data_IF_412581074062
#
_entry.id   IF_412581074062
#
_cell.length_a   1.000
_cell.length_b   1.000
_cell.length_c   1.000
_cell.angle_alpha   90.00
_cell.angle_beta   90.00
_cell.angle_gamma   90.00
#
_symmetry.space_group_name_H-M   'P 1'
#
loop_
_entity.id
_entity.type
_entity.pdbx_description
1 polymer ?
#
# COMPACT_ATOMS: atom_id res chain seq x y z
N UNK A 1 -19.48 13.70 10.39
CA UNK A 1 -18.46 13.05 11.88
C UNK A 1 -17.42 14.01 11.73
N UNK A 2 -17.24 14.32 12.98
CA UNK A 2 -16.00 15.17 13.18
C UNK A 2 -14.79 14.75 13.32
N UNK A 3 -13.44 15.57 13.14
CA UNK A 3 -12.34 15.19 13.01
C UNK A 3 -12.02 14.61 14.36
N UNK A 4 -12.88 14.08 15.18
CA UNK A 4 -12.54 13.88 16.47
C UNK A 4 -12.67 12.23 16.24
N UNK A 5 -13.25 11.63 15.71
CA UNK A 5 -13.27 10.68 15.46
C UNK A 5 -12.35 9.52 14.25
N UNK A 6 -11.80 10.72 13.52
CA UNK A 6 -10.91 10.37 12.16
C UNK A 6 -9.67 10.27 13.77
N UNK A 7 -9.05 11.28 13.81
CA UNK A 7 -8.11 11.30 15.28
C UNK A 7 -8.04 10.20 16.22
N UNK A 8 -9.86 9.44 16.67
CA UNK A 8 -9.21 8.59 17.55
C UNK A 8 -8.93 7.36 17.05
N UNK A 9 -9.59 7.39 15.66
CA UNK A 9 -9.27 6.28 14.59
C UNK A 9 -8.18 5.96 14.33
N UNK A 10 -7.02 7.38 14.30
CA UNK A 10 -5.72 7.40 13.49
C UNK A 10 -4.70 7.01 15.38
N UNK A 11 -5.10 7.52 16.44
CA UNK A 11 -4.65 6.90 17.43
C UNK A 11 -4.33 5.73 17.76
N UNK A 12 -5.77 5.01 17.16
CA UNK A 12 -5.40 3.36 17.23
C UNK A 12 -4.85 2.70 16.72
N UNK A 13 -4.76 3.08 15.03
CA UNK A 13 -3.76 2.79 14.05
C UNK A 13 -2.43 2.91 14.51
N UNK A 14 -1.80 4.13 15.22
CA UNK A 14 -1.12 4.78 15.87
C UNK A 14 -0.41 3.91 16.78
N UNK A 15 -1.27 3.35 17.69
CA UNK A 15 -0.86 2.17 18.82
C UNK A 15 -0.79 1.47 18.59
N UNK A 16 -1.37 0.50 17.15
CA UNK A 16 -1.16 -0.99 16.73
C UNK A 16 0.20 -0.72 16.19
N UNK A 17 0.98 0.17 15.86
CA UNK A 17 1.69 0.46 14.97
C UNK A 17 3.20 0.40 16.43
N UNK A 18 2.83 1.01 16.93
CA UNK A 18 3.96 0.77 17.88
C UNK A 18 4.46 -0.09 18.86
N UNK A 19 3.57 -1.38 18.43
CA UNK A 19 4.23 -2.55 18.86
C UNK A 19 5.47 -2.87 17.93
N UNK A 20 6.36 -3.24 18.95
CA UNK A 20 7.47 -3.78 18.16
C UNK A 20 7.54 -5.15 17.40
N UNK A 21 6.73 -6.24 17.72
CA UNK A 21 6.68 -7.33 17.52
C UNK A 21 5.45 -7.60 16.24
N UNK A 22 5.06 -6.44 15.07
CA UNK A 22 4.21 -6.45 14.70
C UNK A 22 4.54 -7.11 13.15
N UNK A 23 3.63 -8.06 12.97
CA UNK A 23 4.29 -8.74 11.29
C UNK A 23 4.10 -7.77 10.06
N UNK A 24 4.53 -8.57 8.91
CA UNK A 24 4.53 -7.41 8.08
C UNK A 24 2.98 -7.41 7.25
N UNK A 25 2.23 -8.88 7.41
CA UNK A 25 0.46 -8.98 7.33
C UNK A 25 -0.22 -7.75 8.35
N UNK A 26 -0.06 -7.86 9.06
CA UNK A 26 -1.04 -6.58 9.88
C UNK A 26 0.10 -5.49 9.78
N UNK A 27 1.12 -4.98 9.37
CA UNK A 27 1.19 -3.55 9.03
C UNK A 27 0.51 -3.43 7.68
N UNK A 28 0.56 -4.20 6.74
CA UNK A 28 -0.23 -3.83 5.31
C UNK A 28 -2.00 -3.84 5.92
N UNK A 29 -2.30 -4.63 6.61
CA UNK A 29 -3.34 -4.24 7.21
C UNK A 29 -3.73 -3.26 8.09
N UNK A 30 -2.76 -2.42 8.50
CA UNK A 30 -3.21 -1.05 9.55
C UNK A 30 -2.77 -0.01 7.99
N UNK A 31 -1.87 -0.26 7.37
CA UNK A 31 -2.14 1.05 5.70
C UNK A 31 -3.30 0.78 5.28
N UNK A 32 -4.57 -0.02 4.92
CA UNK A 32 -5.49 -0.30 4.75
C UNK A 32 -6.35 0.33 5.98
N UNK A 33 -6.48 -0.12 7.36
CA UNK A 33 -7.00 0.75 7.70
C UNK A 33 -6.93 2.37 8.16
N UNK A 34 -5.87 2.65 7.84
CA UNK A 34 -5.34 3.93 7.52
C UNK A 34 -6.22 4.53 6.64
N UNK A 35 -6.50 4.05 5.65
CA UNK A 35 -6.39 4.79 3.97
C UNK A 35 -8.08 4.53 4.42
N UNK A 36 -8.91 3.91 5.54
CA UNK A 36 -10.19 3.56 5.54
C UNK A 36 -10.71 4.46 6.54
N UNK A 37 -9.95 5.03 6.84
CA UNK A 37 -10.06 5.95 8.23
C UNK A 37 -10.85 7.55 7.41
N UNK A 38 -10.48 7.63 6.39
CA UNK A 38 -10.79 8.44 5.27
C UNK A 38 -11.46 8.24 4.20
N UNK A 39 -11.30 7.09 3.80
CA UNK A 39 -12.63 6.75 2.95
C UNK A 39 -14.32 6.69 3.55
N UNK A 40 -13.75 6.48 5.08
CA UNK A 40 -15.39 6.37 5.59
C UNK A 40 -15.43 7.39 6.22
N UNK A 41 -14.94 8.31 6.90
CA UNK A 41 -15.24 9.71 7.22
C UNK A 41 -14.37 10.98 6.56
N UNK A 42 -14.64 11.15 5.16
CA UNK A 42 -14.14 12.28 4.57
C UNK A 42 -14.28 13.48 4.90
N UNK A 43 -13.32 14.37 5.24
CA UNK A 43 -13.58 15.97 5.14
C UNK A 43 -14.59 16.43 4.08
N UNK A 44 -15.23 17.26 4.83
CA UNK A 44 -16.05 17.88 3.60
C UNK A 44 -15.18 19.02 3.30
N UNK A 45 -13.68 19.68 3.78
CA UNK A 45 -13.07 20.97 3.69
C UNK A 45 -11.98 20.90 4.39
N UNK A 46 -11.00 21.28 3.43
CA UNK A 46 -9.63 21.27 4.52
C UNK A 46 -9.77 21.75 5.93
N UNK A 47 -10.54 22.81 6.52
CA UNK A 47 -10.51 23.15 7.58
C UNK A 47 -11.03 22.23 8.78
N UNK A 48 -11.69 21.19 8.03
CA UNK A 48 -11.90 19.96 9.11
C UNK A 48 -10.86 19.48 9.54
N UNK A 49 -9.81 19.55 9.00
CA UNK A 49 -8.20 18.62 9.37
C UNK A 49 -7.54 20.07 10.59
N UNK A 50 -7.31 18.79 11.51
CA UNK A 50 -7.04 19.72 13.12
C UNK A 50 -5.32 19.10 12.62
N UNK A 51 -4.55 20.30 13.64
CA UNK A 51 -2.85 19.90 13.60
C UNK A 51 -2.55 18.62 13.57
N UNK A 52 -3.33 18.33 14.56
CA UNK A 52 -3.47 17.04 15.47
C UNK A 52 -3.49 16.04 14.24
N UNK A 53 -4.39 15.48 13.66
CA UNK A 53 -5.01 15.07 12.85
C UNK A 53 -4.15 14.61 11.34
N UNK A 54 -3.00 15.65 11.38
CA UNK A 54 -2.02 15.57 10.58
C UNK A 54 -0.80 15.06 11.19
N UNK A 55 -0.52 15.67 12.25
CA UNK A 55 0.75 15.13 12.27
C UNK A 55 0.68 14.18 13.19
N UNK A 56 -0.64 13.01 13.57
CA UNK A 56 -0.44 11.62 13.73
C UNK A 56 -0.69 11.25 12.21
N UNK A 57 -1.48 11.54 11.27
CA UNK A 57 -1.37 10.74 10.22
C UNK A 57 0.32 10.81 9.82
N UNK A 58 1.11 12.07 9.62
CA UNK A 58 2.52 11.77 9.31
C UNK A 58 3.43 11.08 10.26
N UNK A 59 3.00 10.41 11.53
CA UNK A 59 3.53 9.72 12.50
C UNK A 59 3.36 8.26 11.96
N UNK A 60 2.18 8.16 12.12
CA UNK A 60 1.48 6.71 11.07
C UNK A 60 2.43 6.26 9.75
N UNK A 61 2.38 7.14 8.69
CA UNK A 61 2.79 6.91 8.07
C UNK A 61 4.67 6.78 7.72
N UNK A 62 5.47 7.38 8.47
CA UNK A 62 6.76 7.64 8.83
C UNK A 62 7.00 6.27 9.52
N UNK A 63 6.25 5.63 10.74
CA UNK A 63 6.58 4.64 11.48
C UNK A 63 6.55 3.47 10.54
N UNK A 64 5.59 3.43 10.07
CA UNK A 64 4.84 2.31 8.64
C UNK A 64 6.22 2.30 8.07
N UNK A 65 6.45 2.88 7.20
CA UNK A 65 7.60 3.25 6.34
C UNK A 65 9.13 2.63 6.90
N UNK A 66 9.83 3.15 8.48
CA UNK A 66 10.18 2.70 8.64
C UNK A 66 10.27 0.61 9.13
N UNK A 67 9.58 0.09 9.55
CA UNK A 67 9.22 -0.99 9.81
C UNK A 67 9.21 -1.67 8.72
N UNK A 68 8.25 -1.74 7.13
CA UNK A 68 8.87 -1.97 6.09
C UNK A 68 10.11 -2.03 5.92
N UNK A 69 11.11 -0.88 5.80
CA UNK A 69 12.53 -0.88 5.89
C UNK A 69 13.35 -1.87 6.30
N UNK A 70 13.07 -1.55 7.40
CA UNK A 70 13.67 -2.84 8.64
C UNK A 70 13.41 -4.37 8.19
N UNK A 71 11.85 -4.79 7.37
CA UNK A 71 11.95 -5.97 7.09
C UNK A 71 12.39 -6.00 6.14
N UNK A 72 12.66 -5.43 5.03
CA UNK A 72 13.53 -5.53 3.65
C UNK A 72 14.90 -5.40 4.29
N UNK A 73 15.68 -4.67 5.45
CA UNK A 73 16.98 -4.73 5.72
C UNK A 73 17.18 -6.45 5.99
N UNK A 74 15.95 -6.95 6.80
CA UNK A 74 16.07 -8.63 6.95
C UNK A 74 16.18 -9.05 6.50
N UNK A 75 15.60 -9.30 5.17
CA UNK A 75 15.03 -10.62 3.95
C UNK A 75 16.09 -10.11 3.42
N UNK A 76 17.14 -9.06 2.95
CA UNK A 76 17.97 -8.81 2.03
C UNK A 76 19.36 -9.64 3.18
N UNK A 77 19.24 -9.45 4.58
CA UNK A 77 20.36 -10.09 5.20
C UNK A 77 20.13 -11.77 5.20
N UNK A 78 19.55 -12.24 4.74
CA UNK A 78 18.10 -14.02 5.08
C UNK A 78 17.94 -14.25 6.17
N UNK A 79 17.81 -12.69 7.08
CA UNK A 79 17.06 -13.20 8.33
C UNK A 79 15.73 -13.60 8.81
N UNK A 80 15.50 -13.14 7.55
CA UNK A 80 13.61 -13.05 7.39
C UNK A 80 13.21 -14.03 5.92
N UNK A 81 12.23 -14.57 5.98
CA UNK A 81 12.05 -14.76 4.46
C UNK A 81 10.22 -14.86 4.06
N UNK A 82 9.89 -13.62 3.44
CA UNK A 82 8.68 -13.85 3.25
C UNK A 82 7.97 -15.28 2.50
N UNK A 83 6.60 -15.41 3.44
CA UNK A 83 5.40 -16.43 2.88
C UNK A 83 4.92 -15.78 1.79
N UNK A 84 4.16 -17.08 0.82
CA UNK A 84 3.48 -16.63 -0.26
C UNK A 84 2.60 -15.33 0.01
N UNK A 85 1.93 -15.12 1.37
CA UNK A 85 1.11 -14.12 1.30
C UNK A 85 2.03 -12.56 1.49
N UNK A 86 3.02 -12.90 2.28
CA UNK A 86 4.10 -11.65 2.70
C UNK A 86 4.31 -11.26 1.09
N UNK A 87 5.16 -12.35 0.41
CA UNK A 87 5.37 -11.81 -1.04
C UNK A 87 4.64 -10.98 -1.57
N UNK A 88 3.46 -11.32 -1.81
CA UNK A 88 2.29 -10.84 -2.82
C UNK A 88 1.77 -9.47 -2.22
N UNK A 89 2.21 -9.24 -0.69
CA UNK A 89 1.91 -7.98 -0.42
C UNK A 89 3.31 -7.16 -0.77
N UNK A 90 4.18 -7.51 -0.97
CA UNK A 90 5.07 -6.63 -1.24
C UNK A 90 5.17 -6.46 -2.66
N UNK A 91 4.68 -7.26 -3.61
CA UNK A 91 4.88 -7.23 -4.77
C UNK A 91 4.05 -6.00 -4.84
N UNK A 92 2.55 -6.49 -4.36
CA UNK A 92 1.57 -4.93 -4.35
C UNK A 92 1.96 -3.18 -4.02
N UNK A 93 3.00 -3.78 -2.96
CA UNK A 93 3.66 -2.55 -2.23
C UNK A 93 4.70 -2.38 -3.29
N UNK A 94 5.51 -2.72 -4.13
CA UNK A 94 6.50 -2.41 -4.86
C UNK A 94 6.13 -1.83 -5.89
N UNK A 95 4.84 -2.21 -6.55
CA UNK A 95 4.27 -1.45 -7.33
C UNK A 95 3.26 -0.26 -7.39
N UNK A 96 3.17 0.26 -5.96
CA UNK A 96 2.69 1.16 -5.67
C UNK A 96 3.40 2.33 -4.98
N UNK A 97 4.94 2.02 -5.15
CA UNK A 97 6.07 2.85 -4.62
C UNK A 97 5.98 4.31 -5.73
N UNK A 98 5.68 4.13 -7.05
CA UNK A 98 6.16 5.03 -7.92
C UNK A 98 5.13 6.36 -7.03
N UNK A 99 3.66 5.61 -7.52
CA UNK A 99 3.07 6.49 -7.05
C UNK A 99 2.91 7.25 -5.89
N UNK A 100 3.45 6.70 -4.67
CA UNK A 100 3.75 7.25 -3.05
C UNK A 100 5.01 8.15 -3.35
N UNK A 101 6.31 8.39 -4.38
CA UNK A 101 7.25 9.12 -4.37
C UNK A 101 6.46 10.29 -5.36
N UNK A 102 5.80 9.95 -5.83
CA UNK A 102 5.29 11.20 -6.82
C UNK A 102 4.31 12.29 -5.83
N UNK A 103 3.26 11.22 -5.12
CA UNK A 103 2.81 12.14 -3.85
C UNK A 103 3.22 12.90 -2.90
N UNK A 104 4.59 12.46 -2.56
CA UNK A 104 5.57 12.67 -1.98
C UNK A 104 6.15 14.45 -2.41
N UNK A 105 6.43 14.01 -3.71
CA UNK A 105 6.63 15.52 -4.10
C UNK A 105 5.83 16.35 -4.38
N UNK A 106 4.17 16.57 -4.47
CA UNK A 106 3.12 17.06 -4.32
C UNK A 106 3.30 17.48 -3.16
N UNK A 107 2.91 16.67 -1.82
CA UNK A 107 2.66 16.66 -0.79
C UNK A 107 3.96 18.07 -0.05
N UNK A 108 5.22 17.78 -0.66
CA UNK A 108 6.23 18.93 -0.63
C UNK A 108 5.62 20.40 -1.11
N UNK A 109 5.29 20.26 -2.31
CA UNK A 109 5.17 21.44 -2.74
C UNK A 109 3.47 22.43 -2.31
N UNK A 110 2.73 21.59 -1.71
CA UNK A 110 1.28 22.04 -1.17
C UNK A 110 1.58 22.27 0.25
N UNK A 111 2.59 21.80 1.18
CA UNK A 111 2.93 22.05 2.62
C UNK A 111 4.06 23.65 2.32
N UNK A 112 4.89 24.10 0.89
CA UNK A 112 5.25 25.15 0.50
C UNK A 112 4.23 26.24 0.63
N UNK A 113 3.03 25.83 0.01
CA UNK A 113 2.11 26.35 -0.39
C UNK A 113 1.16 26.98 1.18
N UNK A 114 1.10 25.98 2.15
CA UNK A 114 0.38 26.13 2.74
C UNK A 114 0.32 27.74 4.03
N UNK A 115 -1.33 28.20 3.92
CA UNK A 115 -0.76 29.67 4.74
C UNK A 115 -0.90 28.78 6.03
N UNK A 116 -1.27 28.44 6.56
CA UNK A 116 -2.17 27.90 7.75
C UNK A 116 -0.65 27.39 8.84
N UNK A 117 0.39 27.50 8.22
CA UNK A 117 1.52 26.65 8.82
C UNK A 117 2.66 27.88 8.91
N UNK A 118 3.53 28.01 10.15
CA UNK A 118 4.51 28.52 9.98
C UNK A 118 5.79 27.58 9.18
N UNK A 119 6.46 28.80 9.54
CA UNK A 119 8.02 28.10 8.38
C UNK A 119 8.74 27.21 9.28
N UNK A 120 8.82 27.17 10.38
CA UNK A 120 9.23 26.29 11.22
C UNK A 120 8.40 24.90 10.89
N UNK A 121 7.15 24.66 11.16
CA UNK A 121 5.96 23.48 10.89
C UNK A 121 6.63 23.06 9.15
N UNK A 122 6.35 23.67 8.79
CA UNK A 122 6.53 23.73 6.63
C UNK A 122 7.76 22.88 6.72
N UNK A 123 9.03 23.34 7.45
CA UNK A 123 10.60 22.72 7.29
C UNK A 123 11.03 21.31 7.92
N UNK A 124 9.73 21.50 9.18
CA UNK A 124 10.01 20.18 9.83
C UNK A 124 9.17 18.99 9.19
N UNK A 125 7.96 19.59 8.65
CA UNK A 125 6.65 18.44 7.60
C UNK A 125 7.88 17.84 6.22
N UNK A 126 8.43 18.94 5.50
CA UNK A 126 8.83 18.69 4.37
C UNK A 126 10.22 17.85 4.75
N UNK A 127 11.00 18.08 5.95
CA UNK A 127 12.19 17.76 6.16
C UNK A 127 11.37 15.83 6.30
N UNK A 128 10.34 15.57 7.82
CA UNK A 128 9.91 14.22 7.54
C UNK A 128 9.51 14.03 5.88
N UNK A 129 8.54 14.38 5.02
CA UNK A 129 8.61 14.14 3.76
C UNK A 129 9.63 13.39 2.51
N UNK A 130 11.28 14.38 2.78
CA UNK A 130 12.00 13.87 2.14
C UNK A 130 12.69 13.00 2.41
N UNK A 131 12.69 12.60 3.97
CA UNK A 131 13.35 10.99 4.55
C UNK A 131 12.72 10.26 4.07
N UNK A 132 10.96 10.30 4.27
CA UNK A 132 10.89 9.04 4.00
C UNK A 132 10.87 8.73 2.02
N UNK A 133 10.67 9.41 1.38
CA UNK A 133 11.29 9.58 -0.16
C UNK A 133 12.46 9.43 -0.85
N UNK A 134 13.38 9.82 -0.07
CA UNK A 134 14.78 9.56 0.24
C UNK A 134 14.96 7.53 0.30
N UNK A 135 14.31 7.30 2.00
CA UNK A 135 13.98 5.68 2.18
C UNK A 135 13.56 4.74 0.51
N UNK A 136 12.10 5.20 0.30
CA UNK A 136 11.48 4.86 -0.47
C UNK A 136 12.51 4.76 -1.84
N UNK A 137 13.38 5.89 -2.39
CA UNK A 137 14.01 5.37 -3.11
C UNK A 137 14.98 4.32 -3.08
N UNK A 138 15.79 4.64 -1.79
CA UNK A 138 16.40 3.62 -1.99
C UNK A 138 16.50 2.35 -1.52
N UNK A 139 15.32 1.77 -0.67
CA UNK A 139 14.24 1.05 -1.15
C UNK A 139 13.68 0.05 -1.89
N UNK A 140 13.29 1.15 -2.74
CA UNK A 140 12.87 0.33 -4.32
C UNK A 140 13.59 -0.97 -5.12
N UNK A 141 14.83 -0.24 -5.52
CA UNK A 141 15.25 -0.95 -6.39
C UNK A 141 16.20 -2.71 -5.71
N UNK A 142 16.24 -2.46 -4.18
CA UNK A 142 16.25 -3.82 -3.33
C UNK A 142 15.30 -4.62 -2.68
N UNK A 143 13.73 -3.80 -2.72
CA UNK A 143 12.62 -4.95 -2.70
C UNK A 143 12.17 -5.58 -4.36
N UNK A 144 12.76 -4.80 -5.15
CA UNK A 144 12.78 -5.13 -6.44
C UNK A 144 13.32 -6.93 -6.76
N UNK A 145 14.51 -6.72 -6.70
CA UNK A 145 15.60 -7.43 -6.46
C UNK A 145 15.14 -8.29 -5.41
N UNK A 146 14.69 -8.64 -4.56
CA UNK A 146 14.79 -9.43 -3.57
C UNK A 146 13.50 -10.03 -4.33
N UNK A 147 12.11 -9.40 -4.89
CA UNK A 147 10.95 -10.00 -4.95
C UNK A 147 11.39 -11.42 -6.49
N UNK A 148 12.86 -10.77 -7.48
CA UNK A 148 12.73 -11.68 -8.45
C UNK A 148 13.85 -12.66 -8.26
N UNK A 149 14.75 -12.76 -7.30
CA UNK A 149 15.42 -13.58 -6.30
C UNK A 149 14.44 -14.80 -6.03
N UNK A 150 13.33 -14.65 -5.31
CA UNK A 150 12.49 -15.29 -4.58
C UNK A 150 11.67 -15.90 -6.02
N UNK A 151 11.21 -15.71 -7.06
CA UNK A 151 10.23 -16.32 -7.98
C UNK A 151 11.74 -16.74 -8.67
N UNK A 152 12.88 -16.86 -9.05
CA UNK A 152 14.22 -17.96 -9.48
C UNK A 152 14.34 -18.60 -8.66
N UNK A 153 14.27 -18.59 -7.38
CA UNK A 153 14.02 -19.89 -6.66
C UNK A 153 12.85 -21.02 -6.76
N UNK A 154 11.70 -20.30 -6.69
CA UNK A 154 10.48 -21.13 -6.83
C UNK A 154 10.35 -22.14 -8.34
N UNK A 155 10.86 -21.31 -9.61
CA UNK A 155 11.22 -21.96 -10.59
C UNK A 155 12.37 -22.27 -11.03
N UNK A 156 13.36 -23.14 -9.94
CA UNK A 156 14.77 -23.60 -10.06
C UNK A 156 13.93 -25.04 -9.19
N UNK A 157 12.89 -24.89 -8.03
CA UNK A 157 12.20 -26.00 -7.29
C UNK A 157 11.50 -26.59 -7.99
N UNK A 158 10.54 -26.02 -9.08
CA UNK A 158 9.51 -26.78 -9.61
C UNK A 158 10.28 -27.59 -10.90
N UNK A 159 11.29 -26.76 -11.71
CA UNK A 159 12.16 -27.75 -12.79
C UNK A 159 12.72 -28.63 -11.56
N UNK A 160 13.57 -29.02 -10.47
CA UNK A 160 14.39 -30.10 -9.54
C UNK A 160 13.06 -31.21 -9.58
N UNK A 161 12.19 -30.57 -9.33
CA UNK A 161 11.40 -31.66 -8.46
C UNK A 161 10.26 -32.42 -10.15
N UNK A 162 10.19 -31.87 -11.21
CA UNK A 162 9.84 -32.29 -12.02
C UNK A 162 10.43 -33.29 -12.98
N UNK A 163 11.87 -33.15 -12.66
CA UNK A 163 12.92 -34.06 -13.18
C UNK A 163 12.95 -35.60 -12.64
N UNK A 164 13.05 -35.29 -11.16
CA UNK A 164 13.20 -36.55 -10.01
C UNK A 164 11.75 -37.61 -9.77
N UNK A 165 10.61 -36.83 -10.97
CA UNK A 165 9.48 -37.82 -11.03
C UNK A 165 9.53 -38.37 -12.33
N UNK A 166 10.38 -38.54 -12.85
CA UNK A 166 10.31 -39.40 -13.79
C UNK A 166 10.18 -41.10 -13.80
N UNK A 167 9.16 -41.69 -14.49
CA UNK A 167 8.49 -43.11 -13.95
C UNK A 167 9.62 -43.90 -15.04
N UNK A 168 9.98 -44.76 -14.17
CA UNK A 168 11.12 -46.02 -14.80
C UNK A 168 9.46 -46.50 -15.99
N UNK A 169 10.09 -47.16 -17.30
CA UNK A 169 9.43 -47.64 -18.08
C UNK A 169 8.70 -49.09 -17.86
N UNK A 170 7.82 -48.85 -17.93
CA UNK A 170 6.83 -50.08 -17.79
C UNK A 170 6.54 -50.11 -19.53
N UNK A 171 6.40 -51.11 -20.59
CA UNK A 171 6.02 -51.37 -22.02
C UNK A 171 4.77 -52.02 -21.93
N UNK A 172 3.85 -51.28 -22.24
CA UNK A 172 2.57 -51.50 -23.79
C UNK A 172 2.08 -53.28 -23.44
N UNK A 173 0.84 -53.13 -23.76
CA UNK A 173 0.57 -52.37 -24.75
C UNK A 173 -1.25 -51.96 -24.79
N UNK A 174 -1.71 -51.26 -24.88
CA UNK A 174 -3.25 -50.24 -25.72
C UNK A 174 -4.21 -51.83 -26.21
N UNK A 175 -5.71 -51.67 -26.07
CA UNK A 175 -6.22 -51.25 -26.74
C UNK A 175 -7.62 -50.65 -26.33
N UNK A 176 -8.26 -49.69 -27.14
CA UNK A 176 -9.48 -49.40 -27.72
C UNK A 176 -10.48 -48.63 -26.63
N UNK A 177 -10.45 -47.48 -27.56
CA UNK A 177 -11.94 -46.65 -27.86
C UNK A 177 -13.33 -46.65 -27.26
N UNK A 178 -13.64 -45.71 -26.27
CA UNK A 178 -14.84 -45.26 -26.44
C UNK A 178 -15.42 -43.68 -26.06
N UNK A 179 -16.26 -42.98 -27.04
CA UNK A 179 -16.58 -41.78 -26.29
C UNK A 179 -17.65 -41.61 -25.72
N UNK A 180 -18.23 -41.43 -25.01
CA UNK A 180 -19.47 -40.28 -24.92
C UNK A 180 -19.20 -39.40 -24.09
N UNK A 181 -19.87 -37.89 -24.67
CA UNK A 181 -20.04 -36.73 -23.85
C UNK A 181 -21.51 -36.54 -22.91
N UNK A 182 -21.01 -35.88 -21.82
CA UNK A 182 -22.07 -34.74 -21.44
C UNK A 182 -22.66 -34.80 -19.97
N UNK A 183 -22.14 -34.03 -18.76
CA UNK A 183 -22.95 -33.21 -17.81
C UNK A 183 -23.86 -33.16 -17.09
N UNK A 184 -23.14 -32.55 -16.04
CA UNK A 184 -23.54 -31.51 -14.97
C UNK A 184 -23.68 -32.43 -13.26
N UNK A 185 -23.10 -32.08 -12.64
CA UNK A 185 -23.62 -30.96 -10.76
C UNK A 185 -22.43 -30.69 -10.49
N UNK A 186 -22.43 -29.22 -10.45
CA UNK A 186 -23.35 -28.22 -9.30
C UNK A 186 -22.89 -28.52 -8.09
N UNK A 187 -21.54 -28.07 -7.55
CA UNK A 187 -21.59 -27.75 -6.01
C UNK A 187 -20.99 -26.30 -5.86
N UNK A 188 -21.59 -25.64 -5.86
CA UNK A 188 -21.06 -24.30 -5.56
C UNK A 188 -20.65 -23.86 -3.77
N UNK A 189 -18.91 -24.35 -4.38
CA UNK A 189 -18.42 -23.56 -3.20
C UNK A 189 -18.35 -21.92 -3.54
N UNK A 190 -19.15 -20.86 -2.41
CA UNK A 190 -19.49 -19.63 -2.67
C UNK A 190 -18.22 -19.46 -0.82
N UNK A 191 -16.78 -19.41 -1.52
CA UNK A 191 -15.88 -18.46 -1.11
C UNK A 191 -16.37 -17.27 -1.04
N UNK A 192 -17.04 -16.28 0.10
CA UNK A 192 -17.22 -15.27 0.13
C UNK A 192 -15.60 -14.14 0.20
N UNK A 193 -15.17 -14.42 -1.16
CA UNK A 193 -13.67 -13.43 -1.67
C UNK A 193 -14.49 -12.10 -1.87
N UNK A 194 -13.86 -10.89 -0.49
CA UNK A 194 -13.71 -10.00 -0.40
C UNK A 194 -13.53 -8.85 -1.73
N UNK A 195 -13.94 -8.48 -2.55
CA UNK A 195 -13.14 -8.18 -3.97
C UNK A 195 -12.02 -7.50 -3.80
N UNK A 196 -10.96 -7.77 -3.60
CA UNK A 196 -9.43 -7.08 -3.65
C UNK A 196 -9.37 -6.15 -5.19
N UNK A 197 -10.20 -6.98 -6.24
CA UNK A 197 -9.90 -6.16 -7.32
C UNK A 197 -10.22 -4.59 -7.42
N UNK A 198 -11.36 -4.30 -6.10
CA UNK A 198 -12.12 -2.83 -6.07
C UNK A 198 -10.88 -1.70 -4.93
N UNK A 199 -10.68 -2.50 -4.70
CA UNK A 199 -9.45 -1.93 -3.92
C UNK A 199 -8.57 -1.35 -4.06
N UNK A 200 -8.05 -1.11 -5.19
CA UNK A 200 -6.12 -0.99 -6.22
C UNK A 200 -7.20 0.67 -6.55
N UNK A 201 -8.20 0.76 -7.25
CA UNK A 201 -8.81 2.01 -7.43
C UNK A 201 -8.78 2.88 -6.45
N UNK A 202 -9.40 2.63 -5.44
CA UNK A 202 -10.04 3.24 -4.06
C UNK A 202 -8.69 3.84 -3.12
N UNK A 203 -7.14 3.25 -3.48
CA UNK A 203 -6.18 3.20 -2.54
C UNK A 203 -5.41 4.45 -3.52
N UNK A 204 -5.36 4.46 -4.52
CA UNK A 204 -5.02 6.06 -5.26
C UNK A 204 -5.93 7.02 -5.01
N UNK A 205 -7.51 6.90 -5.24
CA UNK A 205 -8.33 7.57 -4.96
C UNK A 205 -8.23 8.45 -3.78
N UNK A 206 -7.98 7.62 -2.68
CA UNK A 206 -7.91 8.28 -1.53
C UNK A 206 -6.46 9.34 -0.84
N UNK A 207 -5.92 9.11 -1.79
CA UNK A 207 -4.31 9.83 -1.77
C UNK A 207 -4.20 11.13 -2.79
N UNK A 208 -4.86 10.81 -4.18
CA UNK A 208 -5.26 11.59 -4.64
C UNK A 208 -6.48 12.63 -4.12
N UNK A 209 -7.03 12.38 -3.25
CA UNK A 209 -8.06 13.18 -2.27
C UNK A 209 -7.33 14.12 -1.32
N UNK A 210 -6.32 13.63 -0.83
CA UNK A 210 -5.71 14.69 -0.20
C UNK A 210 -4.76 15.68 -0.80
N UNK A 211 -4.27 14.91 -2.23
CA UNK A 211 -2.99 16.25 -2.50
C UNK A 211 -3.87 16.75 -3.87
N UNK A 212 -5.22 16.02 -4.51
CA UNK A 212 -5.75 17.16 -5.41
C UNK A 212 -7.32 17.97 -4.73
N UNK A 213 -7.00 18.12 -3.70
CA UNK A 213 -8.27 18.79 -2.68
C UNK A 213 -7.20 20.16 -2.36
N UNK A 214 -5.54 20.47 -2.41
CA UNK A 214 -5.08 21.32 -2.36
C UNK A 214 -4.78 22.07 -3.70
N UNK A 215 -4.70 21.27 -4.84
CA UNK A 215 -5.05 22.33 -6.15
C UNK A 215 -6.47 21.95 -6.58
N UNK A 216 -7.00 21.52 -5.91
CA UNK A 216 -8.38 22.53 -6.55
C UNK A 216 -9.30 23.38 -6.01
N UNK A 217 -8.61 23.32 -4.54
CA UNK A 217 -9.06 25.03 -3.34
C UNK A 217 -8.13 25.80 -3.75
N UNK A 218 -7.32 26.19 -4.60
CA UNK A 218 -6.45 27.49 -4.62
C UNK A 218 -7.11 28.01 -6.18
N UNK A 219 -7.72 26.94 -6.70
CA UNK A 219 -8.22 27.09 -8.54
C UNK A 219 -9.83 27.55 -8.16
N UNK A 220 -10.64 26.91 -7.36
CA UNK A 220 -12.13 27.19 -7.05
C UNK A 220 -11.67 29.18 -6.28
N UNK A 221 -10.60 29.41 -5.19
CA UNK A 221 -10.46 30.57 -4.23
C UNK A 221 -10.36 31.69 -5.31
N UNK A 222 -9.45 31.33 -6.53
CA UNK A 222 -9.20 32.35 -7.38
C UNK A 222 -10.64 32.35 -8.36
N UNK A 223 -11.22 31.80 -8.76
CA UNK A 223 -12.25 32.25 -9.91
C UNK A 223 -13.75 32.72 -8.75
N UNK A 224 -13.85 32.64 -7.86
CA UNK A 224 -14.84 33.65 -6.87
C UNK A 224 -14.73 34.95 -6.61
N UNK A 225 -13.04 35.40 -5.86
CA UNK A 225 -12.39 36.38 -6.13
C UNK A 225 -12.45 37.60 -7.25
N UNK A 226 -12.81 36.93 -8.25
CA UNK A 226 -12.58 37.53 -10.04
C UNK A 226 -14.18 37.65 -10.09
N UNK A 227 -15.52 37.39 -9.88
CA UNK A 227 -16.42 37.18 -9.84
C UNK A 227 -17.41 38.60 -8.45
N UNK A 228 -16.68 38.24 -7.61
CA UNK A 228 -17.10 39.80 -6.46
C UNK A 228 -16.31 40.94 -6.99
N UNK A 229 -15.31 41.33 -8.26
CA UNK A 229 -15.03 42.64 -8.19
C UNK A 229 -15.68 42.86 -9.52
N UNK A 230 -16.84 42.33 -10.21
CA UNK A 230 -17.67 42.78 -11.15
C UNK A 230 -19.27 43.24 -10.81
#
# INVERSE_FOLDING_TARGET
MSSEKRISELKKIRDKINKSDISLSELANLSLEYIMVYANNPAQSIEEFTKEEFFLGDEIDTKGSKKYFAYIDQWEKNQVSPNEQELKILQQFNKSITDMLNFYKQSIESTKQAKQLSEEEKKEIIKSIQQRQEGWKKYQPILKQLIEQERERESEEEEKNSIDSSPEEQTSPSPKSTENSSASSDSRDKKNGTPWHIIIPVGILVIVLIGGLATFLIWHKKNNEKSAKK
#
